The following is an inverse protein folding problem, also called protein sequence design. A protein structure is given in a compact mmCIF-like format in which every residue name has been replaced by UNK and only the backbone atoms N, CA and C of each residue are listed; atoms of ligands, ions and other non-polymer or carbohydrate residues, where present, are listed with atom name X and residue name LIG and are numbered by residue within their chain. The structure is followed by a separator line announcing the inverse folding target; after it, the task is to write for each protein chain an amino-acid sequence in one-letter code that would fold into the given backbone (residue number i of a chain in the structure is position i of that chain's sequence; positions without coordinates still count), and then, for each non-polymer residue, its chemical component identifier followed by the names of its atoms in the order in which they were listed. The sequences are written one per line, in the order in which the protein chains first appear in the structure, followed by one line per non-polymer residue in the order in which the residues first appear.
data_IF_550541738443
#
_entry.id   IF_550541738443
#
_cell.length_a   1.000
_cell.length_b   1.000
_cell.length_c   1.000
_cell.angle_alpha   90.00
_cell.angle_beta   90.00
_cell.angle_gamma   90.00
#
_symmetry.space_group_name_H-M   'P 1'
#
loop_
_entity.id
_entity.type
_entity.pdbx_description
1 polymer ?
#
# COMPACT_ATOMS: atom_id res chain seq x y z
N UNK A 1 -43.13 -4.41 -7.89
CA UNK A 1 -42.71 -5.84 -7.70
C UNK A 1 -40.69 -5.87 -7.75
N UNK A 2 -40.45 -5.53 -7.09
CA UNK A 2 -39.02 -5.19 -6.88
C UNK A 2 -38.25 -6.37 -6.63
N UNK A 3 -37.46 -6.76 -7.18
CA UNK A 3 -36.53 -8.19 -7.08
C UNK A 3 -35.69 -8.20 -6.31
N UNK A 4 -35.00 -9.30 -5.08
CA UNK A 4 -34.47 -8.77 -4.44
C UNK A 4 -33.33 -9.32 -4.71
N UNK A 5 -32.22 -7.85 -3.67
CA UNK A 5 -31.31 -7.37 -4.29
C UNK A 5 -29.99 -8.58 -3.42
N UNK A 6 -29.38 -9.23 -4.20
CA UNK A 6 -29.01 -10.59 -3.67
C UNK A 6 -27.38 -10.28 -3.87
N UNK A 7 -27.31 -9.22 -3.01
CA UNK A 7 -26.07 -8.71 -2.67
C UNK A 7 -25.13 -9.74 -1.81
N UNK A 8 -23.81 -10.49 -2.72
CA UNK A 8 -22.71 -11.14 -2.71
C UNK A 8 -21.67 -10.79 -1.60
N UNK A 9 -21.77 -11.08 -0.86
CA UNK A 9 -20.65 -10.33 0.08
C UNK A 9 -19.33 -11.30 -0.40
N UNK A 10 -18.47 -10.83 -1.29
CA UNK A 10 -17.18 -11.16 -1.03
C UNK A 10 -16.49 -11.12 0.05
N UNK A 11 -15.85 -12.17 0.82
CA UNK A 11 -14.69 -11.68 2.42
C UNK A 11 -14.00 -11.08 1.38
N UNK A 12 -13.40 -10.04 2.31
CA UNK A 12 -11.92 -9.18 2.66
C UNK A 12 -11.20 -10.23 2.69
N UNK A 13 -10.25 -9.97 2.02
CA UNK A 13 -8.54 -10.88 1.83
C UNK A 13 -7.44 -9.63 2.34
N UNK A 14 -6.74 -10.11 3.10
CA UNK A 14 -5.11 -9.24 3.09
C UNK A 14 -4.74 -9.72 1.85
N UNK A 15 -3.93 -8.10 1.76
CA UNK A 15 -3.62 -7.93 1.01
C UNK A 15 -2.24 -8.16 0.34
N UNK A 16 -1.37 -8.72 0.70
CA UNK A 16 -0.42 -9.74 0.91
C UNK A 16 -0.13 -11.12 1.06
N UNK A 17 -0.87 -11.65 1.83
CA UNK A 17 -1.17 -13.13 1.95
C UNK A 17 -2.59 -13.73 1.33
N UNK A 18 -2.96 -13.20 1.50
CA UNK A 18 -4.71 -13.13 0.76
C UNK A 18 -5.18 -13.91 1.47
N UNK A 19 -4.98 -13.98 2.65
CA UNK A 19 -5.89 -15.18 4.07
C UNK A 19 -7.24 -14.31 4.04
N UNK A 20 -8.42 -14.44 4.32
CA UNK A 20 -9.69 -13.70 4.74
C UNK A 20 -9.33 -13.07 6.10
N UNK A 21 -9.65 -11.95 6.26
CA UNK A 21 -10.12 -11.22 7.14
C UNK A 21 -10.88 -11.29 7.78
N UNK A 22 -11.01 -11.52 9.03
CA UNK A 22 -12.41 -11.57 10.31
C UNK A 22 -12.89 -10.19 10.46
N UNK A 23 -12.06 -9.45 10.45
CA UNK A 23 -12.30 -8.07 10.60
C UNK A 23 -11.76 -7.25 9.70
N UNK A 24 -12.31 -6.26 8.72
CA UNK A 24 -11.54 -5.27 7.97
C UNK A 24 -10.61 -4.47 8.29
N UNK A 25 -9.53 -4.20 7.58
CA UNK A 25 -8.41 -3.18 8.41
C UNK A 25 -8.05 -1.89 7.36
N UNK A 26 -7.61 -0.72 8.25
CA UNK A 26 -7.56 0.51 6.76
C UNK A 26 -6.72 0.37 5.89
N UNK A 27 -5.19 -0.58 6.41
CA UNK A 27 -4.16 -0.88 5.76
C UNK A 27 -4.41 -2.07 4.96
N UNK A 28 -5.88 -2.81 4.89
CA UNK A 28 -6.18 -3.73 4.26
C UNK A 28 -4.99 -5.39 4.71
N UNK A 29 -4.04 -5.03 5.50
CA UNK A 29 -3.33 -5.94 6.06
C UNK A 29 -3.75 -6.96 7.31
N UNK A 30 -3.89 -8.29 7.05
CA UNK A 30 -4.08 -8.86 8.61
C UNK A 30 -3.19 -8.68 9.53
N UNK A 31 -2.91 -9.16 10.96
CA UNK A 31 -2.18 -8.90 11.51
C UNK A 31 -0.59 -9.36 11.84
N UNK A 32 -0.84 -10.70 10.97
CA UNK A 32 0.87 -11.31 11.02
C UNK A 32 1.60 -10.35 9.66
N UNK A 33 1.00 -10.05 8.17
CA UNK A 33 1.61 -8.91 7.56
C UNK A 33 1.82 -7.96 7.61
N UNK A 34 0.86 -7.12 8.56
CA UNK A 34 0.93 -6.00 9.50
C UNK A 34 2.66 -6.07 9.99
N UNK A 35 2.93 -6.65 10.80
CA UNK A 35 3.94 -6.69 11.73
C UNK A 35 4.71 -7.24 10.88
N UNK A 36 5.02 -7.62 9.83
CA UNK A 36 6.17 -7.92 8.83
C UNK A 36 6.63 -6.91 7.57
N UNK A 37 5.44 -6.11 7.61
CA UNK A 37 5.88 -5.02 6.65
C UNK A 37 6.50 -4.26 7.75
N UNK A 38 5.83 -3.31 9.10
CA UNK A 38 6.35 -2.77 9.85
C UNK A 38 7.91 -3.32 10.77
N UNK A 39 8.23 -4.07 10.62
CA UNK A 39 9.29 -5.26 10.89
C UNK A 39 10.21 -4.79 9.98
N UNK A 40 9.88 -5.14 8.32
CA UNK A 40 10.90 -5.13 7.31
C UNK A 40 10.95 -3.36 7.78
N UNK A 41 10.45 -2.50 7.79
CA UNK A 41 10.82 -1.05 7.29
C UNK A 41 11.26 -0.47 8.67
N UNK A 42 12.17 -1.08 9.71
CA UNK A 42 12.58 -1.18 10.80
C UNK A 42 14.38 -1.55 10.47
N UNK A 43 13.87 -3.03 9.85
CA UNK A 43 14.89 -3.98 9.96
C UNK A 43 15.90 -3.85 8.72
N UNK A 44 15.24 -3.58 7.53
CA UNK A 44 15.58 -3.62 6.20
C UNK A 44 14.55 -2.69 5.22
N UNK A 45 14.79 -1.06 5.44
CA UNK A 45 14.47 -0.57 4.74
C UNK A 45 14.97 -0.35 3.59
N UNK A 46 14.33 -0.22 2.31
CA UNK A 46 14.43 -0.20 0.71
C UNK A 46 15.73 1.20 1.02
N UNK A 47 16.84 0.58 0.59
CA UNK A 47 18.18 1.39 0.85
C UNK A 47 18.59 2.49 0.43
N UNK A 48 17.89 2.67 -0.78
CA UNK A 48 18.13 4.09 -1.54
C UNK A 48 16.81 5.14 -0.72
N UNK A 49 16.61 4.81 0.26
CA UNK A 49 15.24 5.81 0.92
C UNK A 49 15.58 6.07 1.93
N UNK A 50 15.95 7.53 2.02
CA UNK A 50 15.87 8.39 3.66
C UNK A 50 15.10 8.15 4.78
N UNK A 51 15.43 7.96 5.83
CA UNK A 51 14.53 7.42 7.27
C UNK A 51 13.19 8.21 6.71
N UNK A 52 13.43 9.67 6.69
CA UNK A 52 12.38 10.13 6.62
C UNK A 52 10.99 9.78 5.94
N UNK A 53 11.65 9.61 4.72
CA UNK A 53 10.55 8.69 3.29
C UNK A 53 9.99 7.61 4.01
N UNK A 54 10.95 6.70 4.51
CA UNK A 54 10.33 5.35 5.12
C UNK A 54 9.13 5.65 6.09
N UNK A 55 9.72 6.37 6.76
CA UNK A 55 8.24 6.90 7.64
C UNK A 55 7.28 7.18 7.51
N UNK A 56 6.94 8.10 6.37
CA UNK A 56 5.98 8.84 5.72
C UNK A 56 5.03 7.78 4.63
N UNK A 57 5.98 6.92 4.13
CA UNK A 57 5.76 5.52 3.44
C UNK A 57 4.81 3.99 4.42
N UNK A 58 5.50 4.43 5.76
CA UNK A 58 5.00 3.24 6.99
C UNK A 58 3.14 4.74 7.39
N UNK A 59 3.35 5.23 7.34
CA UNK A 59 2.52 6.72 7.51
C UNK A 59 1.02 5.89 6.61
N UNK A 60 1.58 6.05 5.40
CA UNK A 60 0.95 6.10 4.41
C UNK A 60 0.04 5.19 4.03
N UNK A 61 0.89 3.88 4.85
CA UNK A 61 0.39 2.52 4.82
C UNK A 61 -0.88 2.29 6.00
N UNK A 62 -0.49 2.80 6.89
CA UNK A 62 -1.50 3.02 8.19
C UNK A 62 -2.76 3.47 7.99
N UNK A 63 -2.29 4.44 6.91
CA UNK A 63 -4.28 5.10 6.54
C UNK A 63 -4.61 4.45 5.48
N UNK A 64 -4.23 3.30 5.02
CA UNK A 64 -4.88 2.51 3.77
C UNK A 64 -4.60 3.62 2.36
N UNK A 65 -3.69 4.66 2.83
CA UNK A 65 -3.60 5.36 1.01
C UNK A 65 -2.38 4.46 -0.04
N UNK A 66 -2.63 3.24 -0.34
CA UNK A 66 -2.14 2.65 -1.03
C UNK A 66 -2.89 1.74 -1.54
N UNK A 67 -3.73 1.57 -2.13
CA UNK A 67 -4.74 0.79 -2.66
C UNK A 67 -4.31 -0.31 -4.07
N UNK A 68 -4.75 -1.72 -3.85
CA UNK A 68 -3.57 -2.57 -4.76
C UNK A 68 -5.01 -2.22 -6.11
N UNK A 69 -4.46 -1.83 -7.11
CA UNK A 69 -4.86 -2.51 -8.65
C UNK A 69 -4.19 -3.50 -9.18
N UNK A 70 -4.74 -4.35 -9.99
CA UNK A 70 -4.03 -5.45 -10.59
C UNK A 70 -3.63 -6.40 -9.39
N UNK A 71 -3.61 -7.37 -8.92
CA UNK A 71 -2.70 -8.16 -8.56
C UNK A 71 -2.11 -7.70 -7.23
N UNK A 72 -2.16 -6.58 -6.91
CA UNK A 72 -0.78 -5.80 -5.47
C UNK A 72 0.60 -5.58 -6.55
N UNK A 73 0.55 -5.20 -8.01
CA UNK A 73 1.77 -5.16 -8.75
C UNK A 73 1.76 -3.48 -8.94
N UNK A 74 0.68 -3.29 -9.14
CA UNK A 74 0.29 -1.87 -9.54
C UNK A 74 -0.49 -1.23 -8.23
N UNK A 75 -0.71 -0.19 -7.63
CA UNK A 75 -1.18 0.58 -6.38
C UNK A 75 -1.71 2.24 -6.84
N UNK A 76 -2.24 1.79 -6.36
CA UNK A 76 -2.93 3.68 -6.28
C UNK A 76 -2.28 4.33 -4.84
N UNK A 77 -1.71 5.06 -5.13
CA UNK A 77 -0.88 5.94 -3.61
C UNK A 77 -1.72 7.16 -3.52
N UNK A 78 -2.87 7.43 -2.48
CA UNK A 78 -2.93 8.92 -2.28
C UNK A 78 -2.41 9.57 -1.72
N UNK A 79 -1.87 11.12 -2.05
CA UNK A 79 -1.53 12.44 -1.85
C UNK A 79 -1.79 12.42 -0.12
N UNK A 80 -0.85 13.07 0.38
CA UNK A 80 -1.27 13.30 1.65
C UNK A 80 -2.38 14.17 2.05
N UNK A 81 -2.35 14.89 1.17
CA UNK A 81 -4.43 15.98 1.40
C UNK A 81 -5.13 14.84 0.79
N UNK A 82 -5.14 14.14 -0.16
CA UNK A 82 -6.27 13.49 -0.15
C UNK A 82 -6.73 13.57 -1.97
N UNK A 83 -6.03 15.06 -2.22
CA UNK A 83 -6.38 15.42 -3.21
C UNK A 83 -6.25 14.63 -4.59
N UNK A 84 -5.21 13.72 -4.39
CA UNK A 84 -4.52 13.44 -5.80
C UNK A 84 -4.65 11.72 -5.71
N UNK A 85 -4.13 11.11 -6.81
CA UNK A 85 -3.85 9.54 -6.62
C UNK A 85 -3.02 9.31 -7.50
N UNK A 86 -1.61 8.61 -7.27
CA UNK A 86 -0.40 8.24 -8.03
C UNK A 86 -0.52 7.00 -8.53
N UNK A 87 -0.61 6.51 -9.69
CA UNK A 87 -0.25 4.77 -9.72
C UNK A 87 1.51 4.89 -9.86
N UNK A 88 1.44 3.81 -8.86
CA UNK A 88 2.68 3.44 -8.02
C UNK A 88 2.84 1.74 -8.27
N UNK A 89 4.04 1.36 -8.85
CA UNK A 89 4.42 -0.20 -9.22
C UNK A 89 5.09 -0.50 -8.05
N UNK A 90 4.76 -1.97 -7.74
CA UNK A 90 5.63 -2.57 -6.64
C UNK A 90 6.99 -2.53 -6.12
N UNK A 91 7.62 -2.26 -7.53
CA UNK A 91 8.68 -1.92 -7.34
C UNK A 91 9.51 -1.05 -7.44
N UNK A 92 8.46 0.11 -6.93
CA UNK A 92 8.56 1.86 -6.51
C UNK A 92 8.67 3.00 -7.45
N UNK A 93 8.13 2.65 -9.02
CA UNK A 93 8.03 3.76 -9.51
C UNK A 93 6.75 4.23 -9.21
N UNK A 94 6.60 5.49 -9.61
CA UNK A 94 5.44 6.31 -9.04
C UNK A 94 5.21 7.42 -10.19
N UNK A 95 3.78 7.52 -10.42
CA UNK A 95 4.09 8.77 -11.41
C UNK A 95 3.41 10.24 -10.70
N UNK A 96 3.76 10.30 -9.48
CA UNK A 96 3.91 11.79 -8.52
C UNK A 96 4.55 12.58 -9.18
N UNK A 97 4.49 13.92 -8.90
CA UNK A 97 5.31 14.76 -9.29
C UNK A 97 7.21 14.58 -8.95
N UNK A 98 7.57 14.02 -7.75
CA UNK A 98 8.69 13.62 -7.64
C UNK A 98 9.27 12.06 -7.93
N UNK A 99 8.15 11.03 -8.76
CA UNK A 99 8.79 10.29 -9.36
C UNK A 99 8.98 10.45 -10.92
N UNK A 100 7.99 11.42 -11.62
CA UNK A 100 8.37 11.40 -12.73
C UNK A 100 9.17 12.91 -12.98
N UNK A 101 9.79 13.61 -12.28
CA UNK A 101 11.11 14.31 -12.32
C UNK A 101 12.41 13.11 -11.77
N UNK A 102 11.92 12.02 -10.96
CA UNK A 102 13.48 11.47 -10.97
C UNK A 102 14.50 12.05 -9.97
N UNK A 103 14.20 13.40 -10.37
CA UNK A 103 15.27 13.82 -9.20
C UNK A 103 15.44 13.53 -7.45
N UNK A 104 14.37 12.88 -7.14
CA UNK A 104 14.70 12.32 -5.58
C UNK A 104 13.61 11.08 -5.27
N UNK A 105 13.72 9.95 -4.88
CA UNK A 105 12.77 9.25 -4.96
C UNK A 105 11.50 9.36 -4.17
N UNK A 106 10.36 9.04 -3.81
CA UNK A 106 8.88 9.15 -3.70
C UNK A 106 8.61 8.29 -2.69
N UNK A 107 7.78 8.57 -1.34
CA UNK A 107 7.77 7.61 -0.32
C UNK A 107 6.28 7.06 -0.65
N UNK A 108 5.61 7.38 -1.92
CA UNK A 108 5.07 6.54 -2.78
C UNK A 108 5.50 5.01 -2.85
N UNK A 109 6.85 5.27 -3.92
CA UNK A 109 7.31 3.62 -4.15
C UNK A 109 8.18 3.38 -2.74
N UNK A 110 8.65 4.16 -2.08
CA UNK A 110 9.04 3.31 -1.00
C UNK A 110 7.46 2.62 0.35
N UNK A 111 5.99 2.97 -0.03
CA UNK A 111 5.05 2.23 0.26
C UNK A 111 4.78 0.55 -0.32
N UNK A 112 5.14 1.00 -1.41
CA UNK A 112 5.41 0.19 -2.39
C UNK A 112 5.86 -1.27 -2.60
N UNK A 113 6.93 -0.63 -2.22
CA UNK A 113 8.09 -1.82 -1.96
C UNK A 113 8.21 -2.45 -0.70
N UNK A 114 7.83 -1.53 0.49
CA UNK A 114 7.70 -2.19 1.71
C UNK A 114 6.50 -3.47 1.67
N UNK A 115 5.87 -3.09 1.10
CA UNK A 115 4.33 -4.01 0.89
C UNK A 115 4.58 -4.97 0.14
N UNK A 116 5.34 -5.11 -1.19
CA UNK A 116 5.77 -5.89 -1.98
C UNK A 116 6.47 -6.69 -1.57
N UNK A 117 7.84 -6.17 -0.52
CA UNK A 117 9.08 -6.90 -0.48
C UNK A 117 8.94 -7.70 1.25
N UNK A 118 7.98 -6.82 1.95
CA UNK A 118 7.83 -7.63 3.34
C UNK A 118 7.92 -8.87 3.34
N UNK A 119 8.53 -9.80 3.99
CA UNK A 119 8.93 -11.66 4.11
C UNK A 119 8.63 -11.90 5.61
#
# INVERSE_FOLDING_TARGET
MSAPDTTTHHPTRCLKCRRILRKPSPDGLGPKCRRMVRRTARLSPPPAYKPEQVAKAVELLEFGGLVPLRESRIFLAVSEDGSEVYRTAATGQCNCPAGLRALHLCYHGAAALLLASAA
#
